data_IF_496101498459
#
_entry.id   IF_496101498459
#
_cell.length_a   1.000
_cell.length_b   1.000
_cell.length_c   1.000
_cell.angle_alpha   90.00
_cell.angle_beta   90.00
_cell.angle_gamma   90.00
#
_symmetry.space_group_name_H-M   'P 1'
#
loop_
_entity.id
_entity.type
_entity.pdbx_description
1 polymer ?
#
# COMPACT_ATOMS: atom_id res chain seq x y z
N UNK A 1 -14.79 17.23 7.40
CA UNK A 1 -13.02 17.25 7.93
C UNK A 1 -12.76 15.95 7.05
N UNK A 2 -11.72 15.99 6.56
CA UNK A 2 -11.07 14.46 5.86
C UNK A 2 -11.04 13.94 7.64
N UNK A 3 -11.61 12.79 8.10
CA UNK A 3 -10.93 12.40 9.25
C UNK A 3 -9.92 11.37 9.04
N UNK A 4 -8.53 11.67 10.03
CA UNK A 4 -7.30 11.01 9.48
C UNK A 4 -7.77 9.17 9.59
N UNK A 5 -7.85 8.57 8.43
CA UNK A 5 -7.72 7.30 8.34
C UNK A 5 -6.34 6.53 8.54
N UNK A 6 -6.41 5.58 9.38
CA UNK A 6 -5.12 5.10 10.19
C UNK A 6 -5.33 3.55 10.01
N UNK A 7 -4.47 2.98 8.81
CA UNK A 7 -4.33 1.65 8.32
C UNK A 7 -2.98 0.66 8.46
N UNK A 8 -3.09 -0.52 8.01
CA UNK A 8 -1.46 -1.61 8.13
C UNK A 8 -1.64 -2.04 6.60
N UNK A 9 0.11 -1.77 6.25
CA UNK A 9 0.43 -2.62 4.99
C UNK A 9 0.90 -3.59 4.95
N UNK A 10 0.48 -4.35 4.40
CA UNK A 10 1.81 -5.84 3.80
C UNK A 10 2.37 -5.43 2.61
N UNK A 11 3.55 -5.82 2.74
CA UNK A 11 4.46 -6.09 1.33
C UNK A 11 5.18 -7.55 1.32
N UNK A 12 5.08 -7.50 0.42
CA UNK A 12 6.27 -8.59 -0.07
C UNK A 12 6.34 -8.49 -1.80
N UNK A 13 8.32 -9.05 -1.64
CA UNK A 13 8.87 -8.59 -2.66
C UNK A 13 9.88 -9.76 -3.40
N UNK A 14 10.74 -9.80 -4.35
CA UNK A 14 11.88 -10.42 -4.87
C UNK A 14 12.54 -9.72 -5.36
N UNK A 15 13.88 -9.96 -5.13
CA UNK A 15 15.03 -9.27 -5.41
C UNK A 15 15.89 -10.47 -6.20
N UNK A 16 16.22 -9.53 -7.59
CA UNK A 16 17.37 -10.76 -8.71
C UNK A 16 18.50 -10.26 -9.04
N UNK A 17 19.30 -10.63 -8.32
CA UNK A 17 21.17 -10.09 -9.07
C UNK A 17 21.14 -10.57 -10.40
N UNK A 18 21.15 -9.56 -10.97
CA UNK A 18 21.68 -9.77 -12.71
C UNK A 18 22.76 -9.38 -12.76
N UNK A 19 23.89 -9.13 -11.99
CA UNK A 19 24.77 -8.69 -11.72
C UNK A 19 25.46 -8.39 -10.55
N UNK A 20 27.39 -8.56 -10.24
CA UNK A 20 27.80 -7.81 -9.09
C UNK A 20 27.01 -6.52 -8.38
N UNK A 21 26.81 -5.68 -9.32
CA UNK A 21 26.85 -4.00 -9.33
C UNK A 21 24.37 -3.84 -9.44
N UNK A 22 24.20 -4.82 -10.15
CA UNK A 22 23.05 -4.35 -10.60
C UNK A 22 22.09 -5.98 -10.22
N UNK A 23 20.96 -5.41 -8.95
CA UNK A 23 19.64 -5.67 -8.88
C UNK A 23 18.33 -5.66 -9.30
N UNK A 24 17.30 -6.16 -10.03
CA UNK A 24 16.09 -6.13 -10.28
C UNK A 24 15.00 -6.40 -8.79
N UNK A 25 14.01 -5.18 -8.60
CA UNK A 25 13.81 -5.45 -7.41
C UNK A 25 12.05 -5.25 -7.92
N UNK A 26 11.18 -6.87 -7.45
CA UNK A 26 9.78 -6.67 -7.77
C UNK A 26 9.05 -6.63 -6.63
N UNK A 27 8.08 -5.76 -6.18
CA UNK A 27 7.33 -5.99 -4.86
C UNK A 27 5.30 -5.70 -5.24
N UNK A 28 4.90 -6.62 -4.45
CA UNK A 28 3.25 -6.43 -4.92
C UNK A 28 2.83 -5.88 -2.66
N UNK A 29 2.04 -5.05 -2.85
CA UNK A 29 1.90 -4.33 -0.62
C UNK A 29 -0.03 -4.39 -1.49
N UNK A 30 -0.69 -4.82 0.01
CA UNK A 30 -1.77 -4.85 -0.03
C UNK A 30 -2.00 -4.28 1.78
N UNK A 31 -2.54 -2.76 1.65
CA UNK A 31 -3.21 -2.30 3.06
C UNK A 31 -4.55 -2.54 3.13
N UNK A 32 -4.42 -1.86 4.23
CA UNK A 32 -6.12 -2.24 5.18
C UNK A 32 -6.02 -1.44 5.57
N UNK A 33 -7.48 -0.27 4.99
CA UNK A 33 -7.56 1.05 5.68
C UNK A 33 -8.91 0.98 5.59
N UNK A 34 -8.86 1.17 6.83
CA UNK A 34 -10.29 1.30 7.24
C UNK A 34 -10.38 2.85 7.83
N UNK A 35 -11.54 3.49 6.86
CA UNK A 35 -12.15 4.88 6.58
C UNK A 35 -14.02 4.82 6.94
N UNK A 36 -13.65 5.77 8.28
CA UNK A 36 -15.24 5.75 8.97
C UNK A 36 -15.41 6.92 8.15
N UNK A 37 -16.90 7.25 7.35
CA UNK A 37 -17.13 8.20 6.65
C UNK A 37 -18.28 8.69 7.28
N UNK A 38 -18.15 10.05 7.74
CA UNK A 38 -19.71 10.74 8.66
C UNK A 38 -19.80 11.58 7.73
N UNK A 39 -21.19 11.24 7.44
CA UNK A 39 -21.48 12.12 6.82
C UNK A 39 -22.75 13.03 7.51
N UNK A 40 -22.31 14.06 7.62
CA UNK A 40 -22.55 15.03 8.48
C UNK A 40 -24.30 15.49 7.83
N UNK A 41 -25.29 14.78 9.40
CA UNK A 41 -26.41 14.93 9.35
C UNK A 41 -27.64 14.00 9.01
N UNK A 42 -26.86 12.27 8.69
CA UNK A 42 -27.78 11.64 8.32
C UNK A 42 -27.44 10.18 9.29
N UNK A 43 -26.36 10.47 10.40
CA UNK A 43 -25.87 8.80 11.22
C UNK A 43 -24.88 8.46 10.35
N UNK A 44 -24.23 7.39 10.85
CA UNK A 44 -23.38 6.47 10.35
C UNK A 44 -23.81 6.04 8.96
N UNK A 45 -23.32 6.53 8.03
CA UNK A 45 -23.76 6.02 6.74
C UNK A 45 -23.43 4.79 5.65
N UNK A 46 -22.27 4.18 6.25
CA UNK A 46 -21.66 2.69 6.44
C UNK A 46 -19.98 2.60 6.59
N UNK A 47 -19.14 1.93 6.83
CA UNK A 47 -18.37 1.58 6.68
C UNK A 47 -17.61 1.19 5.82
N UNK A 48 -17.00 1.59 4.77
CA UNK A 48 -16.29 1.51 3.51
C UNK A 48 -14.50 0.70 3.68
N UNK A 49 -14.41 -0.46 3.26
CA UNK A 49 -13.68 -1.49 3.97
C UNK A 49 -12.83 -0.85 2.24
N UNK A 50 -11.44 -0.30 2.10
CA UNK A 50 -10.59 -0.46 1.08
C UNK A 50 -9.71 -0.96 1.66
N UNK A 51 -9.80 -2.19 0.07
CA UNK A 51 -8.41 -2.84 0.08
C UNK A 51 -7.17 -2.56 -0.89
N UNK A 52 -6.47 -1.19 -1.46
CA UNK A 52 -5.44 -0.41 -2.15
C UNK A 52 -5.22 -1.99 -2.30
N UNK A 53 -4.35 -2.96 -3.43
CA UNK A 53 -3.47 -3.30 -4.11
C UNK A 53 -2.40 -2.71 -5.23
N UNK A 54 -1.21 -2.85 -4.17
CA UNK A 54 -0.05 -1.97 -5.31
C UNK A 54 1.09 -2.74 -5.76
N UNK A 55 1.56 -2.78 -6.81
CA UNK A 55 2.19 -3.44 -7.51
C UNK A 55 3.43 -2.79 -7.94
N UNK A 56 4.64 -2.64 -8.20
CA UNK A 56 6.03 -1.78 -8.32
C UNK A 56 7.02 -2.73 -8.42
N UNK A 57 8.52 -2.19 -8.66
CA UNK A 57 9.53 -2.80 -9.43
C UNK A 57 10.29 -1.77 -9.97
N UNK A 58 11.66 -2.29 -9.45
CA UNK A 58 13.13 -0.74 -9.88
C UNK A 58 14.20 -2.51 -10.19
N UNK A 59 14.96 -0.91 -10.18
CA UNK A 59 16.54 -1.48 -10.74
C UNK A 59 17.42 -0.79 -9.59
N UNK A 60 17.97 -1.52 -8.71
CA UNK A 60 19.26 -1.14 -7.37
C UNK A 60 20.53 -1.21 -8.36
N UNK A 61 21.19 -0.01 -7.98
CA UNK A 61 22.96 -0.17 -8.10
C UNK A 61 23.41 0.13 -7.30
N UNK A 62 24.87 -0.84 -6.90
CA UNK A 62 25.52 -0.66 -5.80
C UNK A 62 26.75 -0.58 -6.20
N UNK A 63 27.26 0.36 -5.59
CA UNK A 63 29.14 0.78 -5.69
C UNK A 63 29.66 0.89 -4.76
#
# INVERSE_FOLDING_TARGET
SIDESYGAIGQAGVDLAVTENIMLNGYVSYADVNSDINLDGAGRVGEVDIEPVTVGGGITYRF
#
